data_IF_214681032739
#
_entry.id   IF_214681032739
#
_cell.length_a   1.000
_cell.length_b   1.000
_cell.length_c   1.000
_cell.angle_alpha   90.00
_cell.angle_beta   90.00
_cell.angle_gamma   90.00
#
_symmetry.space_group_name_H-M   'P 1'
#
loop_
_entity.id
_entity.type
_entity.pdbx_description
1 polymer ?
#
# COMPACT_ATOMS: atom_id res chain seq x y z
N UNK A 1 -21.64 36.96 -12.27
CA UNK A 1 -20.00 36.42 -11.74
C UNK A 1 -20.68 35.15 -10.92
N UNK A 2 -20.08 33.92 -11.51
CA UNK A 2 -20.70 32.56 -11.42
C UNK A 2 -19.31 32.15 -10.66
N UNK A 3 -19.61 31.47 -9.22
CA UNK A 3 -18.54 31.29 -8.56
C UNK A 3 -18.29 29.59 -8.63
N UNK A 4 -17.84 29.12 -9.25
CA UNK A 4 -17.39 28.05 -9.71
C UNK A 4 -16.56 27.36 -8.86
N UNK A 5 -17.27 26.52 -7.98
CA UNK A 5 -17.37 25.64 -6.91
C UNK A 5 -16.67 24.34 -7.63
N UNK A 6 -15.43 24.38 -8.05
CA UNK A 6 -14.77 22.92 -7.80
C UNK A 6 -14.87 21.75 -7.13
N UNK A 7 -15.46 20.63 -7.70
CA UNK A 7 -15.76 19.55 -6.77
C UNK A 7 -14.45 19.09 -6.10
N UNK A 8 -14.35 18.79 -4.56
CA UNK A 8 -13.36 18.50 -3.84
C UNK A 8 -12.65 17.42 -4.77
N UNK A 9 -11.32 17.09 -5.37
CA UNK A 9 -10.72 15.88 -6.14
C UNK A 9 -11.16 14.82 -4.31
N UNK A 10 -11.67 14.11 -4.43
CA UNK A 10 -11.20 12.82 -3.45
C UNK A 10 -10.27 12.14 -3.51
N UNK A 11 -9.31 11.93 -2.74
CA UNK A 11 -8.51 11.22 -2.81
C UNK A 11 -8.87 10.21 -2.45
N UNK A 12 -8.34 9.21 -3.46
CA UNK A 12 -8.95 7.91 -3.72
C UNK A 12 -8.27 7.04 -2.72
N UNK A 13 -7.15 7.25 -1.66
CA UNK A 13 -6.80 6.41 -0.46
C UNK A 13 -8.27 6.43 0.84
N UNK A 14 -9.31 5.85 0.63
CA UNK A 14 -10.08 5.52 1.97
C UNK A 14 -9.57 4.59 2.52
N UNK A 15 -8.76 4.90 3.43
CA UNK A 15 -8.24 3.69 4.55
C UNK A 15 -9.74 3.58 5.10
N UNK A 16 -9.26 1.38 5.34
CA UNK A 16 -10.69 0.66 5.58
C UNK A 16 -10.39 0.13 7.19
N UNK A 17 -11.15 0.45 8.23
CA UNK A 17 -10.07 -0.45 9.49
C UNK A 17 -11.20 -1.57 9.50
N UNK A 18 -10.56 -2.40 10.16
CA UNK A 18 -10.51 -3.88 10.19
C UNK A 18 -10.48 -4.48 11.75
N UNK A 19 -11.51 -5.20 11.81
CA UNK A 19 -11.32 -5.73 13.56
C UNK A 19 -10.22 -6.80 13.80
N UNK A 20 -10.69 -7.35 12.51
CA UNK A 20 -9.71 -8.85 12.87
C UNK A 20 -8.59 -9.00 11.61
N UNK A 21 -7.77 -9.60 11.49
CA UNK A 21 -6.27 -9.48 10.60
C UNK A 21 -6.93 -10.71 9.62
N UNK A 22 -7.60 -11.57 9.77
CA UNK A 22 -7.84 -12.36 8.37
C UNK A 22 -9.07 -11.77 7.64
N UNK A 23 -10.34 -10.46 8.36
CA UNK A 23 -10.68 -10.10 7.52
C UNK A 23 -9.89 -8.90 6.47
N UNK A 24 -8.93 -8.17 6.83
CA UNK A 24 -7.92 -7.38 6.46
C UNK A 24 -7.68 -8.13 4.89
N UNK A 25 -6.62 -9.25 5.49
CA UNK A 25 -6.25 -10.17 4.57
C UNK A 25 -7.19 -10.57 3.78
N UNK A 26 -8.36 -10.84 3.76
CA UNK A 26 -9.35 -11.76 2.59
C UNK A 26 -9.36 -10.31 1.53
N UNK A 27 -9.68 -9.43 2.32
CA UNK A 27 -9.91 -7.94 1.05
C UNK A 27 -8.45 -7.13 0.51
N UNK A 28 -7.50 -7.29 1.45
CA UNK A 28 -6.33 -7.53 0.59
C UNK A 28 -5.60 -8.18 -0.58
N UNK A 29 -6.44 -9.68 -0.27
CA UNK A 29 -6.32 -10.75 -1.66
C UNK A 29 -7.02 -10.69 -2.75
N UNK A 30 -8.32 -10.15 -2.66
CA UNK A 30 -9.56 -9.35 -3.72
C UNK A 30 -8.80 -8.06 -4.37
N UNK A 31 -8.04 -7.10 -3.24
CA UNK A 31 -7.76 -5.86 -4.18
C UNK A 31 -6.21 -6.39 -4.76
N UNK A 32 -5.61 -7.40 -4.58
CA UNK A 32 -4.83 -7.70 -5.01
C UNK A 32 -4.79 -8.27 -6.79
N UNK A 33 -6.01 -9.71 -6.52
CA UNK A 33 -6.42 -9.90 -7.32
C UNK A 33 -6.64 -8.97 -8.63
N UNK A 34 -7.99 -8.07 -8.19
CA UNK A 34 -8.22 -7.15 -9.43
C UNK A 34 -7.18 -6.35 -9.91
N UNK A 35 -6.12 -5.80 -9.36
CA UNK A 35 -5.08 -5.10 -9.37
C UNK A 35 -4.35 -5.64 -10.86
N UNK A 36 -3.78 -6.90 -10.42
CA UNK A 36 -3.01 -8.16 -11.27
C UNK A 36 -3.89 -8.01 -12.53
N UNK A 37 -5.10 -8.54 -12.49
CA UNK A 37 -5.91 -8.94 -13.83
C UNK A 37 -6.21 -7.37 -14.70
N UNK A 38 -5.97 -6.34 -14.11
CA UNK A 38 -6.01 -4.95 -14.36
C UNK A 38 -4.35 -4.40 -15.08
N UNK A 39 -3.58 -5.55 -15.45
CA UNK A 39 -2.09 -4.94 -15.56
C UNK A 39 -1.62 -3.53 -14.64
N UNK A 40 -2.09 -3.53 -13.23
CA UNK A 40 -1.42 -2.79 -12.31
C UNK A 40 -0.11 -3.00 -11.81
N UNK A 41 0.54 -2.39 -11.19
CA UNK A 41 2.24 -3.11 -10.31
C UNK A 41 1.24 -2.86 -9.09
N UNK A 42 1.37 -3.76 -7.98
CA UNK A 42 0.51 -4.40 -6.98
C UNK A 42 1.98 -4.46 -5.86
N UNK A 43 1.64 -3.43 -4.75
CA UNK A 43 2.61 -3.70 -3.78
C UNK A 43 2.32 -3.84 -2.53
N UNK A 44 2.36 -4.91 -1.56
CA UNK A 44 1.75 -5.29 -0.43
C UNK A 44 3.11 -4.46 1.09
N UNK A 45 2.50 -3.83 1.68
CA UNK A 45 3.02 -2.90 2.50
C UNK A 45 2.39 -3.77 4.38
N UNK A 46 3.77 -4.17 5.08
CA UNK A 46 3.15 -4.51 6.39
C UNK A 46 4.35 -4.20 7.44
N UNK A 47 4.06 -5.04 8.92
CA UNK A 47 4.99 -4.84 9.71
C UNK A 47 6.11 -6.21 9.50
N UNK A 48 7.10 -6.25 9.75
CA UNK A 48 7.79 -7.91 9.89
C UNK A 48 8.58 -7.28 8.68
N UNK A 49 9.63 -8.23 8.00
CA UNK A 49 10.32 -8.72 7.60
C UNK A 49 9.78 -8.84 6.42
N UNK A 50 10.81 -8.67 4.63
CA UNK A 50 9.94 -9.03 3.59
C UNK A 50 9.84 -10.46 3.58
N UNK A 51 10.48 -11.34 3.87
CA UNK A 51 10.24 -13.10 4.34
C UNK A 51 8.73 -13.43 4.72
N UNK A 52 8.64 -12.31 6.01
CA UNK A 52 7.55 -12.81 6.55
C UNK A 52 6.25 -12.38 6.00
N UNK A 53 6.03 -11.04 5.24
CA UNK A 53 5.42 -10.35 4.57
C UNK A 53 5.35 -11.42 3.17
N UNK A 54 5.84 -12.00 2.97
CA UNK A 54 5.58 -12.86 1.54
C UNK A 54 5.39 -14.08 1.82
N UNK A 55 5.47 -14.69 3.05
CA UNK A 55 4.82 -15.94 3.72
C UNK A 55 3.36 -15.26 3.70
N UNK A 56 3.45 -13.94 4.25
CA UNK A 56 1.57 -14.10 4.41
C UNK A 56 0.70 -14.13 3.23
N UNK A 57 1.30 -13.59 1.96
CA UNK A 57 0.61 -13.49 0.96
C UNK A 57 0.38 -14.97 0.48
N UNK A 58 1.54 -16.07 0.63
CA UNK A 58 1.52 -17.54 0.27
C UNK A 58 0.31 -17.84 1.19
N UNK A 59 -0.02 -17.55 1.93
CA UNK A 59 -0.90 -17.97 2.98
C UNK A 59 -2.47 -17.71 2.90
N UNK A 60 -2.76 -16.60 1.75
CA UNK A 60 -3.84 -15.98 1.57
C UNK A 60 -4.30 -17.29 0.28
N UNK A 61 -5.72 -17.72 0.39
CA UNK A 61 -5.93 -18.73 -0.63
C UNK A 61 -6.36 -18.53 -1.87
N UNK A 62 -6.95 -16.63 -1.82
CA UNK A 62 -7.38 -16.31 -2.66
C UNK A 62 -6.67 -15.98 -3.84
N UNK A 63 -4.96 -16.10 -3.51
CA UNK A 63 -4.07 -15.57 -4.66
C UNK A 63 -3.17 -17.05 -5.07
N UNK A 64 -3.32 -18.25 -4.36
CA UNK A 64 -3.36 -19.59 -4.87
C UNK A 64 -3.08 -19.63 -6.59
N UNK A 65 -3.23 -18.78 -7.43
CA UNK A 65 -3.51 -18.37 -9.04
C UNK A 65 -2.55 -17.41 -9.08
N UNK A 66 -2.25 -16.78 -8.74
CA UNK A 66 -1.54 -15.50 -8.56
C UNK A 66 0.09 -15.93 -8.48
N UNK A 67 0.85 -14.99 -9.70
CA UNK A 67 1.75 -15.08 -9.47
C UNK A 67 2.67 -14.22 -8.15
N UNK A 68 2.85 -14.53 -6.96
CA UNK A 68 2.92 -13.60 -5.72
C UNK A 68 4.22 -13.13 -6.13
N UNK A 69 5.38 -13.62 -6.26
CA UNK A 69 6.82 -13.14 -7.17
C UNK A 69 6.94 -12.02 -8.09
N UNK A 70 5.59 -11.54 -8.91
CA UNK A 70 5.32 -10.73 -9.38
C UNK A 70 4.47 -9.46 -8.63
N UNK A 71 4.30 -9.60 -7.28
CA UNK A 71 3.91 -8.85 -5.73
C UNK A 71 5.17 -7.95 -5.26
N UNK A 72 5.13 -6.76 -5.33
CA UNK A 72 6.11 -5.94 -4.55
C UNK A 72 6.03 -6.01 -3.27
N UNK A 73 6.52 -6.18 -2.30
CA UNK A 73 6.48 -6.38 -0.61
C UNK A 73 7.60 -5.52 0.16
N UNK A 74 7.10 -4.82 0.83
CA UNK A 74 8.09 -3.53 1.55
C UNK A 74 7.37 -3.55 2.91
N UNK A 75 8.44 -3.61 3.88
CA UNK A 75 8.41 -3.63 5.11
C UNK A 75 7.44 -1.82 4.99
N UNK A 76 6.62 -1.54 6.23
CA UNK A 76 6.17 -0.42 6.93
C UNK A 76 7.05 0.67 7.14
N UNK A 77 8.36 0.03 7.99
CA UNK A 77 9.57 0.94 7.66
C UNK A 77 10.40 1.71 6.91
N UNK A 78 10.00 1.21 5.80
CA UNK A 78 11.10 1.30 4.83
C UNK A 78 9.78 2.17 3.96
N UNK A 79 8.36 1.95 4.14
CA UNK A 79 7.08 2.86 3.36
C UNK A 79 7.35 3.84 4.00
N UNK A 80 7.20 4.28 5.27
CA UNK A 80 7.17 5.56 5.84
C UNK A 80 8.93 6.02 6.35
N UNK A 81 8.87 7.39 5.56
CA UNK A 81 10.43 8.33 6.03
C UNK A 81 9.62 8.65 7.75
N UNK A 82 10.75 8.55 8.32
CA UNK A 82 10.48 8.97 10.00
C UNK A 82 11.56 10.19 10.11
N UNK A 83 11.45 10.75 11.27
CA UNK A 83 12.08 12.16 11.28
C UNK A 83 13.22 11.88 11.81
N UNK A 84 14.16 12.39 11.70
CA UNK A 84 15.60 11.75 12.31
C UNK A 84 15.53 11.54 13.81
N UNK A 85 15.68 10.70 14.26
CA UNK A 85 15.81 10.38 16.10
C UNK A 85 14.18 9.88 16.54
N UNK A 86 13.19 9.87 15.65
CA UNK A 86 12.16 10.01 15.79
C UNK A 86 10.96 8.76 15.03
N UNK A 87 10.02 7.80 16.23
CA UNK A 87 8.96 7.13 15.26
C UNK A 87 8.09 7.95 14.61
N UNK A 88 8.10 9.58 14.42
CA UNK A 88 7.30 10.16 14.04
C UNK A 88 7.82 10.10 12.29
N UNK A 89 6.44 10.08 11.84
CA UNK A 89 6.42 10.07 10.06
C UNK A 89 6.36 11.33 9.51
N UNK A 90 7.52 11.29 8.90
CA UNK A 90 7.70 13.09 7.90
C UNK A 90 6.69 12.77 6.45
N UNK A 91 5.67 13.24 6.46
CA UNK A 91 4.94 13.38 5.93
C UNK A 91 5.63 13.88 4.65
N UNK A 92 6.40 14.63 4.29
CA UNK A 92 6.66 15.47 2.72
C UNK A 92 7.52 14.20 2.56
N UNK A 93 9.05 13.90 2.64
CA UNK A 93 9.32 12.71 1.90
C UNK A 93 8.73 10.95 1.97
N UNK A 94 7.87 10.97 2.71
CA UNK A 94 7.20 9.55 2.68
C UNK A 94 6.22 9.55 1.63
N UNK A 95 5.94 11.08 1.26
CA UNK A 95 4.92 11.00 -0.14
C UNK A 95 5.92 10.94 -1.33
N UNK A 96 7.28 11.91 -1.37
CA UNK A 96 7.97 11.95 -2.35
C UNK A 96 8.17 10.71 -3.11
N UNK A 97 8.52 9.94 -1.84
CA UNK A 97 9.13 8.42 -2.19
C UNK A 97 8.07 7.89 -2.70
N UNK A 98 6.70 7.77 -2.39
CA UNK A 98 5.37 6.88 -3.41
C UNK A 98 5.26 7.51 -4.34
N UNK A 99 5.35 9.18 -4.60
CA UNK A 99 5.11 9.25 -5.98
C UNK A 99 6.08 9.03 -6.66
N UNK A 100 7.47 8.73 -6.71
CA UNK A 100 8.35 8.61 -7.24
C UNK A 100 8.38 6.57 -7.86
N UNK A 101 7.70 6.46 -6.95
CA UNK A 101 7.79 5.00 -6.99
C UNK A 101 6.33 4.57 -8.22
N UNK A 102 5.57 5.27 -7.84
CA UNK A 102 4.39 5.48 -9.01
C UNK A 102 4.86 5.63 -10.21
N UNK A 103 5.83 7.00 -10.61
CA UNK A 103 5.98 7.45 -11.75
C UNK A 103 6.87 6.30 -12.13
N UNK A 104 7.73 5.52 -11.80
CA UNK A 104 8.67 4.58 -12.17
C UNK A 104 7.73 2.99 -12.86
N UNK A 105 6.64 3.02 -11.89
CA UNK A 105 6.03 1.80 -12.55
C UNK A 105 5.14 2.19 -13.59
N UNK A 106 4.79 3.22 -14.09
CA UNK A 106 3.82 4.11 -15.00
C UNK A 106 5.16 3.84 -16.02
N UNK A 107 6.23 4.18 -16.24
CA UNK A 107 7.53 4.11 -16.93
C UNK A 107 8.00 2.54 -17.41
N UNK A 108 8.00 1.92 -16.45
CA UNK A 108 7.71 0.68 -16.76
C UNK A 108 6.75 -0.35 -17.25
N UNK A 109 5.64 0.48 -17.86
CA UNK A 109 4.29 -0.21 -18.71
C UNK A 109 3.11 -0.66 -17.88
N UNK A 110 3.60 -0.56 -16.75
CA UNK A 110 2.05 -1.04 -16.11
C UNK A 110 0.97 0.49 -15.81
N UNK A 111 -0.44 -0.18 -15.91
CA UNK A 111 -1.58 0.66 -16.14
C UNK A 111 -1.51 1.94 -15.04
N UNK A 112 -0.99 1.32 -13.57
CA UNK A 112 -1.57 2.24 -12.36
C UNK A 112 -0.32 1.12 -11.49
N UNK A 113 -0.31 2.07 -10.48
CA UNK A 113 0.22 1.38 -9.16
C UNK A 113 -0.85 1.21 -8.38
N UNK A 114 -1.02 0.28 -7.39
CA UNK A 114 -1.58 -0.54 -6.58
C UNK A 114 -1.14 -0.66 -4.86
N UNK A 115 -1.59 -0.13 -4.06
CA UNK A 115 -1.08 -0.44 -2.85
C UNK A 115 -1.83 -1.34 -1.93
N UNK A 116 -1.61 -2.33 -0.96
CA UNK A 116 -2.20 -2.84 -0.03
C UNK A 116 -1.19 -2.36 1.31
N UNK A 117 -1.50 -1.51 2.09
CA UNK A 117 -0.79 -0.66 3.17
C UNK A 117 -1.27 -0.93 4.53
N UNK A 118 -0.84 -2.27 5.45
CA UNK A 118 -1.31 -2.45 7.21
C UNK A 118 -0.09 -1.52 7.48
N UNK A 119 -0.62 -0.27 8.09
CA UNK A 119 0.13 0.28 8.81
C UNK A 119 -0.06 0.50 10.11
N UNK A 120 -0.69 -0.28 10.59
CA UNK A 120 -1.29 -0.01 12.09
C UNK A 120 -0.10 -0.26 13.41
N UNK A 121 1.14 -0.96 12.90
CA UNK A 121 2.22 -0.82 13.59
C UNK A 121 3.07 0.30 13.54
N UNK A 122 2.63 1.10 12.63
CA UNK A 122 3.03 2.99 12.94
C UNK A 122 1.89 3.71 13.51
N UNK A 123 0.52 3.57 12.86
CA UNK A 123 -0.49 4.31 14.26
C UNK A 123 -0.95 4.17 15.55
N UNK A 124 0.41 4.53 16.30
CA UNK A 124 0.70 4.18 17.81
C UNK A 124 0.82 6.30 17.63
N UNK A 125 0.24 6.44 19.30
CA UNK A 125 0.79 7.25 19.93
C UNK A 125 2.35 7.12 20.44
N UNK A 126 2.81 8.47 19.88
CA UNK A 126 4.26 8.74 20.27
C UNK A 126 4.28 8.59 21.98
N UNK A 127 5.10 7.99 22.78
CA UNK A 127 5.84 8.03 23.83
C UNK A 127 5.92 9.26 24.70
#
# INVERSE_FOLDING_TARGET
>A
MVSSHQPRAWSPSAGWGYSEQAQFRARAAEYIVDGRLQNQWVEYFGAGSRDELRSELAAMPALSKIDIDGIGVTPVDEFCTFRPGSDVVDPEPSVAQRVEAVEKKLADGYAAFRAVVDCTAVARRPD
#
